data_IF_648280996776
#
_entry.id   IF_648280996776
#
_cell.length_a   1.000
_cell.length_b   1.000
_cell.length_c   1.000
_cell.angle_alpha   90.00
_cell.angle_beta   90.00
_cell.angle_gamma   90.00
#
_symmetry.space_group_name_H-M   'P 1'
#
loop_
_entity.id
_entity.type
_entity.pdbx_description
1 polymer ?
#
# COMPACT_ATOMS: atom_id res chain seq x y z
N UNK A 1 -13.03 -2.42 7.26
CA UNK A 1 -11.76 -2.62 6.82
C UNK A 1 -11.88 -3.63 5.56
N UNK A 2 -11.31 -2.39 4.35
CA UNK A 2 -10.75 -3.10 3.19
C UNK A 2 -9.63 -3.29 3.23
N UNK A 3 -9.57 -5.31 2.44
CA UNK A 3 -8.32 -5.96 2.71
C UNK A 3 -8.23 -5.47 1.15
N UNK A 4 -7.23 -5.30 1.05
CA UNK A 4 -6.47 -5.29 -0.57
C UNK A 4 -5.84 -6.60 -0.88
N UNK A 5 -5.76 -6.74 -2.12
CA UNK A 5 -4.52 -7.75 -2.42
C UNK A 5 -3.59 -7.27 -3.75
N UNK A 6 -2.34 -7.59 -3.65
CA UNK A 6 -1.51 -7.30 -4.11
C UNK A 6 -0.68 -8.77 -4.82
N UNK A 7 0.00 -8.53 -6.39
CA UNK A 7 0.82 -9.43 -6.66
C UNK A 7 2.21 -9.33 -6.00
N UNK A 8 2.60 -10.78 -6.02
CA UNK A 8 4.07 -10.56 -5.70
C UNK A 8 5.33 -9.93 -6.49
N UNK A 9 5.92 -9.21 -6.64
CA UNK A 9 6.94 -9.20 -7.45
C UNK A 9 8.02 -9.80 -7.59
N UNK A 10 8.25 -11.29 -6.87
CA UNK A 10 8.92 -12.06 -7.71
C UNK A 10 8.79 -13.34 -8.24
N UNK A 11 7.49 -14.10 -7.79
CA UNK A 11 6.28 -14.98 -8.12
C UNK A 11 5.10 -14.70 -8.63
N UNK A 12 4.64 -13.87 -8.26
CA UNK A 12 3.07 -13.43 -9.29
C UNK A 12 2.13 -13.75 -8.18
N UNK A 13 2.99 -14.69 -6.84
CA UNK A 13 1.50 -14.92 -5.77
C UNK A 13 0.76 -14.20 -5.01
N UNK A 14 -0.49 -14.19 -5.04
CA UNK A 14 -1.36 -13.18 -4.46
C UNK A 14 -0.96 -13.17 -2.86
N UNK A 15 -0.92 -11.59 -2.39
CA UNK A 15 -0.12 -10.91 -0.98
C UNK A 15 -1.83 -10.48 -0.76
N UNK A 16 -2.30 -10.97 0.12
CA UNK A 16 -3.52 -10.26 0.98
C UNK A 16 -2.46 -9.58 2.23
N UNK A 17 -3.01 -8.11 2.10
CA UNK A 17 -2.42 -6.98 3.23
C UNK A 17 -3.74 -6.53 3.61
N UNK A 18 -3.43 -6.33 4.97
CA UNK A 18 -4.52 -5.39 5.99
C UNK A 18 -3.85 -4.23 5.78
N UNK A 19 -4.90 -2.92 5.78
CA UNK A 19 -4.37 -1.26 6.65
C UNK A 19 -3.83 -1.48 8.13
N UNK A 20 -3.21 -0.96 8.39
CA UNK A 20 -3.06 -0.13 9.85
C UNK A 20 -4.25 0.38 10.36
N UNK A 21 -4.77 0.01 11.90
CA UNK A 21 -5.68 0.16 12.30
C UNK A 21 -5.99 1.68 12.28
N UNK A 22 -7.47 1.54 12.08
CA UNK A 22 -8.07 3.29 12.10
C UNK A 22 -7.16 4.50 11.46
N UNK A 23 -7.73 4.14 10.28
CA UNK A 23 -6.99 5.51 9.36
C UNK A 23 -7.58 5.35 7.73
N UNK A 24 -8.28 6.38 7.17
CA UNK A 24 -8.89 6.24 6.21
C UNK A 24 -7.73 6.54 5.01
N UNK A 25 -6.55 5.47 4.96
CA UNK A 25 -5.43 5.01 4.23
C UNK A 25 -5.83 3.92 3.24
N UNK A 26 -5.37 4.70 1.82
CA UNK A 26 -5.51 3.79 0.29
C UNK A 26 -4.00 2.96 0.65
N UNK A 27 -4.19 1.99 0.28
CA UNK A 27 -2.52 1.42 -0.73
C UNK A 27 -2.49 1.50 -2.00
N UNK A 28 -0.82 1.91 -2.13
CA UNK A 28 -0.65 2.04 -3.32
C UNK A 28 0.58 1.74 -3.08
N UNK A 29 1.18 1.04 -4.65
CA UNK A 29 2.54 0.18 -5.40
C UNK A 29 3.24 1.14 -4.99
N UNK A 30 3.35 2.73 -5.53
CA UNK A 30 4.33 3.22 -5.89
C UNK A 30 4.29 4.48 -4.69
N UNK A 31 5.42 5.07 -3.74
CA UNK A 31 5.19 6.29 -2.75
C UNK A 31 5.09 7.68 -3.34
N UNK A 32 5.18 7.58 -4.44
CA UNK A 32 4.55 8.68 -5.36
C UNK A 32 3.05 9.39 -5.68
N UNK A 33 2.61 7.91 -5.56
CA UNK A 33 0.75 8.10 -5.68
C UNK A 33 -0.41 8.63 -4.44
N UNK A 34 1.22 8.70 -2.90
CA UNK A 34 0.54 9.73 -1.67
C UNK A 34 0.89 10.49 -1.71
N UNK A 35 0.13 11.49 -0.44
CA UNK A 35 0.46 12.71 0.17
C UNK A 35 1.55 12.25 0.49
N UNK A 36 2.48 13.35 0.12
CA UNK A 36 3.97 13.67 0.87
C UNK A 36 4.33 14.06 2.44
N UNK A 37 4.18 13.21 3.17
CA UNK A 37 3.98 13.49 4.53
C UNK A 37 3.95 12.41 5.42
N UNK A 38 2.70 11.66 5.14
CA UNK A 38 1.99 10.49 6.14
C UNK A 38 2.01 9.07 4.97
N UNK A 39 2.96 8.29 4.75
CA UNK A 39 3.51 6.97 4.24
C UNK A 39 3.67 6.18 5.30
N UNK A 40 2.87 4.85 5.01
CA UNK A 40 3.73 4.13 6.09
C UNK A 40 4.03 2.71 5.30
N UNK A 41 5.09 2.36 5.41
CA UNK A 41 5.44 1.08 5.14
C UNK A 41 5.80 0.07 5.66
N UNK A 42 5.40 -1.17 4.89
CA UNK A 42 4.91 -2.27 5.70
C UNK A 42 5.65 -3.22 4.84
N UNK A 43 6.62 -4.03 5.46
CA UNK A 43 7.04 -5.29 4.47
C UNK A 43 6.62 -6.61 4.56
N UNK A 44 6.20 -7.09 3.83
CA UNK A 44 5.66 -8.31 3.07
C UNK A 44 6.06 -9.29 2.67
N UNK A 45 6.94 -10.58 3.36
CA UNK A 45 7.41 -11.33 2.86
C UNK A 45 6.38 -12.95 2.09
N UNK A 46 6.78 -12.61 1.18
CA UNK A 46 6.08 -14.04 0.25
C UNK A 46 6.64 -15.34 0.82
N UNK A 47 5.33 -15.92 1.24
CA UNK A 47 5.48 -17.23 1.25
C UNK A 47 6.14 -18.09 0.95
N UNK A 48 5.78 -18.05 -0.62
CA UNK A 48 6.69 -19.21 -1.56
C UNK A 48 8.22 -18.68 -2.05
N UNK A 49 8.20 -17.61 -2.50
CA UNK A 49 9.43 -17.14 -3.21
C UNK A 49 10.20 -16.36 -2.10
N UNK A 50 9.84 -15.85 -0.60
CA UNK A 50 10.73 -15.18 0.22
C UNK A 50 11.21 -14.47 0.03
N UNK A 51 10.68 -13.25 -1.45
CA UNK A 51 10.97 -11.85 -1.77
C UNK A 51 9.93 -10.97 -0.74
N UNK A 52 10.75 -9.83 -0.52
CA UNK A 52 10.08 -8.70 0.72
C UNK A 52 9.31 -8.01 -0.27
N UNK A 53 7.74 -7.80 -0.34
CA UNK A 53 7.30 -7.01 -0.88
C UNK A 53 6.70 -5.97 0.17
N UNK A 54 7.29 -4.55 -0.28
CA UNK A 54 7.18 -3.16 0.68
C UNK A 54 6.04 -2.50 -0.04
N UNK A 55 4.89 -2.50 1.09
CA UNK A 55 3.28 -1.67 0.64
C UNK A 55 3.42 -0.49 1.50
N UNK A 56 2.87 0.34 0.48
CA UNK A 56 2.73 1.95 1.25
C UNK A 56 1.21 2.51 1.24
N UNK A 57 1.15 2.76 2.27
CA UNK A 57 -0.04 3.17 2.81
C UNK A 57 -0.16 4.65 3.01
N UNK A 58 -0.88 5.39 2.43
CA UNK A 58 -1.04 6.96 2.60
C UNK A 58 -2.33 7.37 2.41
N UNK A 59 -2.32 8.59 2.39
CA UNK A 59 -3.58 9.36 2.01
C UNK A 59 -3.47 9.67 0.22
N UNK A 60 -3.95 9.40 -0.17
CA UNK A 60 -3.67 9.43 -1.74
C UNK A 60 -4.06 11.13 -1.99
N UNK A 61 -2.72 11.52 -2.96
CA UNK A 61 -3.02 12.77 -3.31
C UNK A 61 -4.33 12.90 -4.34
N UNK A 62 -5.44 13.97 -3.25
CA UNK A 62 -6.57 14.00 -4.07
C UNK A 62 -5.33 15.36 -5.18
N UNK A 63 -6.02 15.21 -6.71
CA UNK A 63 -5.32 15.77 -7.94
C UNK A 63 -5.49 17.23 -7.08
N UNK A 64 -4.94 18.52 -7.13
CA UNK A 64 -5.16 19.72 -6.64
C UNK A 64 -5.66 20.24 -7.65
N UNK A 65 -6.77 20.58 -6.81
CA UNK A 65 -8.11 21.41 -7.57
C UNK A 65 -9.71 21.09 -6.62
N UNK A 66 -9.48 20.24 -5.42
CA UNK A 66 -10.67 21.06 -4.60
C UNK A 66 -10.69 21.61 -3.37
N UNK A 67 -10.88 22.69 -2.98
CA UNK A 67 -11.12 23.81 -2.79
C UNK A 67 -12.43 24.07 -2.01
N UNK A 68 -12.64 23.09 -1.13
CA UNK A 68 -13.71 23.77 0.41
C UNK A 68 -14.05 24.86 0.74
#
# INVERSE_FOLDING_TARGET
MTKKIFSCTGCGEPITVYPPDDMHLDAARNKKDLVQGDVIEIPYECKKCKVINVIYWGFHKLPSGVII
#
